data_IF_706279065747
#
_entry.id   IF_706279065747
#
_cell.length_a   1.000
_cell.length_b   1.000
_cell.length_c   1.000
_cell.angle_alpha   90.00
_cell.angle_beta   90.00
_cell.angle_gamma   90.00
#
_symmetry.space_group_name_H-M   'P 1'
#
loop_
_entity.id
_entity.type
_entity.pdbx_description
1 polymer ?
#
# COMPACT_ATOMS: atom_id res chain seq x y z
N UNK A 1 -26.65 -35.09 -31.34
CA UNK A 1 -27.74 -35.24 -29.80
C UNK A 1 -27.35 -36.63 -29.58
N UNK A 2 -26.16 -36.45 -28.29
CA UNK A 2 -26.23 -38.11 -27.48
C UNK A 2 -25.40 -37.33 -26.23
N UNK A 3 -26.64 -37.64 -25.14
CA UNK A 3 -26.74 -38.10 -23.68
C UNK A 3 -25.82 -38.21 -23.03
N UNK A 4 -25.11 -37.31 -22.13
CA UNK A 4 -24.42 -38.10 -21.23
C UNK A 4 -24.98 -38.73 -20.06
N UNK A 5 -24.29 -40.13 -19.93
CA UNK A 5 -25.07 -40.40 -18.32
C UNK A 5 -23.32 -40.92 -18.00
N UNK A 6 -23.37 -40.31 -16.82
CA UNK A 6 -23.40 -40.97 -15.36
C UNK A 6 -22.02 -42.25 -15.22
N UNK A 7 -21.33 -41.30 -14.44
CA UNK A 7 -20.48 -42.71 -13.31
C UNK A 7 -19.05 -42.89 -12.93
N UNK A 8 -18.83 -42.88 -11.31
CA UNK A 8 -17.49 -43.43 -10.66
C UNK A 8 -16.39 -42.29 -10.82
N UNK A 9 -16.11 -41.57 -9.71
CA UNK A 9 -15.42 -42.09 -8.68
C UNK A 9 -14.45 -42.73 -8.98
N UNK A 10 -12.84 -42.20 -7.65
CA UNK A 10 -11.55 -42.44 -7.49
C UNK A 10 -10.50 -41.27 -7.51
N UNK A 11 -9.57 -41.18 -6.41
CA UNK A 11 -9.49 -41.92 -5.21
C UNK A 11 -8.96 -40.91 -4.35
N UNK A 12 -8.59 -41.09 -3.01
CA UNK A 12 -7.74 -40.96 -2.17
C UNK A 12 -6.06 -40.98 -2.47
N UNK A 13 -6.02 -39.85 -2.43
CA UNK A 13 -4.09 -40.13 -2.68
C UNK A 13 -3.12 -39.32 -0.89
N UNK A 14 -3.30 -40.19 -0.49
CA UNK A 14 -2.43 -40.60 0.78
C UNK A 14 -0.90 -40.29 0.73
N UNK A 15 -0.43 -39.07 0.40
CA UNK A 15 0.71 -39.43 0.30
C UNK A 15 1.65 -39.47 1.66
N UNK A 16 2.35 -40.57 2.16
CA UNK A 16 3.24 -40.40 3.30
C UNK A 16 4.17 -40.18 2.74
N UNK A 17 5.15 -39.61 3.93
CA UNK A 17 6.51 -39.33 3.92
C UNK A 17 6.71 -39.90 5.33
N UNK A 18 7.21 -41.22 5.52
CA UNK A 18 8.48 -41.44 6.08
C UNK A 18 8.75 -41.39 7.31
N UNK A 19 9.25 -42.03 8.58
CA UNK A 19 9.55 -41.47 9.70
C UNK A 19 10.81 -41.56 9.72
N UNK A 20 11.54 -40.74 10.44
CA UNK A 20 12.56 -40.72 11.34
C UNK A 20 12.60 -41.03 12.67
N UNK A 21 13.29 -42.22 12.90
CA UNK A 21 12.88 -42.57 14.57
C UNK A 21 14.24 -41.53 15.07
N UNK A 22 14.06 -40.86 15.93
CA UNK A 22 15.23 -40.08 16.80
C UNK A 22 14.00 -40.84 18.49
N UNK A 23 14.65 -41.65 19.17
CA UNK A 23 13.93 -41.51 20.46
C UNK A 23 15.00 -40.80 22.06
N UNK A 24 14.05 -39.68 22.04
CA UNK A 24 14.32 -39.36 23.19
C UNK A 24 14.51 -38.08 24.12
N UNK A 25 13.56 -37.87 24.81
CA UNK A 25 13.81 -36.44 25.89
C UNK A 25 13.05 -35.42 25.02
N UNK A 26 11.71 -35.05 25.87
CA UNK A 26 11.19 -33.55 26.37
C UNK A 26 11.89 -32.44 26.58
N UNK A 27 11.26 -31.61 25.17
CA UNK A 27 11.28 -30.17 25.68
C UNK A 27 10.62 -29.57 24.05
N UNK A 28 9.56 -29.85 24.43
CA UNK A 28 8.29 -29.00 23.47
C UNK A 28 8.02 -27.46 24.11
N UNK A 29 9.24 -26.44 24.48
CA UNK A 29 8.98 -25.38 25.26
C UNK A 29 9.79 -24.40 24.20
N UNK A 30 10.27 -24.20 22.69
CA UNK A 30 11.10 -23.43 22.38
C UNK A 30 10.37 -22.99 21.03
N UNK A 31 9.18 -23.85 20.87
CA UNK A 31 8.64 -22.96 20.20
C UNK A 31 7.23 -21.68 20.15
N UNK A 32 6.79 -21.42 21.58
CA UNK A 32 6.61 -19.94 21.61
C UNK A 32 7.07 -18.98 21.25
N UNK A 33 8.38 -18.76 22.38
CA UNK A 33 9.23 -17.52 22.31
C UNK A 33 9.90 -17.16 20.70
N UNK A 34 9.83 -18.22 19.81
CA UNK A 34 9.93 -18.05 18.39
C UNK A 34 8.75 -17.29 17.58
N UNK A 35 7.73 -17.87 17.54
CA UNK A 35 6.61 -17.57 17.31
C UNK A 35 6.60 -15.66 17.70
N UNK A 36 6.21 -15.69 18.96
CA UNK A 36 6.11 -14.89 19.66
C UNK A 36 7.03 -13.70 19.01
N UNK A 37 8.42 -13.62 19.19
CA UNK A 37 9.73 -12.96 18.80
C UNK A 37 9.21 -12.99 17.26
N UNK A 38 9.05 -13.30 16.39
CA UNK A 38 8.59 -13.14 15.31
C UNK A 38 7.41 -11.90 14.92
N UNK A 39 6.43 -12.51 15.56
CA UNK A 39 5.40 -11.38 15.54
C UNK A 39 5.76 -9.82 16.24
N UNK A 40 6.19 -9.78 17.60
CA UNK A 40 6.72 -8.93 17.51
C UNK A 40 7.78 -8.08 16.60
N UNK A 41 8.71 -8.81 16.26
CA UNK A 41 9.53 -8.11 15.10
C UNK A 41 8.81 -7.61 14.19
N UNK A 42 7.83 -8.49 13.50
CA UNK A 42 7.27 -7.84 12.35
C UNK A 42 5.91 -6.72 12.73
N UNK A 43 5.62 -6.73 13.74
CA UNK A 43 4.60 -5.20 14.13
C UNK A 43 5.63 -4.29 14.41
N UNK A 44 6.81 -4.47 14.93
CA UNK A 44 7.71 -3.03 15.51
C UNK A 44 7.92 -2.75 13.69
N UNK A 45 8.58 -3.34 12.86
CA UNK A 45 8.42 -3.33 11.09
C UNK A 45 7.38 -2.93 10.61
N UNK A 46 6.57 -3.20 10.95
CA UNK A 46 5.11 -2.39 10.14
C UNK A 46 5.05 -0.64 11.15
N UNK A 47 5.08 -0.91 11.97
CA UNK A 47 4.84 0.46 13.01
C UNK A 47 5.80 1.45 11.79
N UNK A 48 7.47 0.74 12.00
CA UNK A 48 8.09 2.06 11.53
C UNK A 48 8.12 2.10 10.16
N UNK A 49 7.28 0.96 9.16
CA UNK A 49 6.77 1.46 7.44
C UNK A 49 6.40 2.39 7.62
N UNK A 50 4.92 2.35 8.43
CA UNK A 50 4.14 3.22 8.67
C UNK A 50 4.43 4.56 9.02
N UNK A 51 5.38 4.94 9.84
CA UNK A 51 6.07 6.22 10.41
C UNK A 51 6.55 6.63 9.30
N UNK A 52 7.56 6.06 8.11
CA UNK A 52 7.90 6.29 7.79
C UNK A 52 7.62 6.73 6.53
N UNK A 53 6.31 5.96 6.15
CA UNK A 53 5.10 6.47 4.76
C UNK A 53 4.62 7.71 5.38
N UNK A 54 4.07 7.52 6.38
CA UNK A 54 3.45 8.97 6.99
C UNK A 54 4.49 10.29 6.42
N UNK A 55 5.13 10.38 6.67
CA UNK A 55 6.31 11.17 6.85
C UNK A 55 6.57 11.83 5.38
N UNK A 56 7.02 10.60 4.55
CA UNK A 56 6.98 10.79 2.88
C UNK A 56 5.08 11.33 2.32
N UNK A 57 4.59 11.02 2.81
CA UNK A 57 3.08 11.51 2.37
C UNK A 57 2.68 13.00 3.04
N UNK A 58 3.63 13.32 4.13
CA UNK A 58 3.10 14.79 4.23
C UNK A 58 4.28 15.64 3.84
N UNK A 59 5.48 15.30 3.24
CA UNK A 59 6.20 16.07 2.34
C UNK A 59 6.09 16.09 1.22
N UNK A 60 5.32 15.29 0.75
CA UNK A 60 4.72 15.18 -0.49
C UNK A 60 3.53 16.24 -0.50
N UNK A 61 2.68 16.48 0.58
CA UNK A 61 1.96 17.38 0.59
C UNK A 61 2.22 18.53 0.95
N UNK A 62 2.84 19.32 1.64
CA UNK A 62 4.00 20.34 1.68
C UNK A 62 4.49 20.87 0.36
N UNK A 63 4.82 20.19 -0.15
CA UNK A 63 5.73 20.01 -1.80
C UNK A 63 3.77 20.20 -3.28
N UNK A 64 3.08 19.67 -2.80
CA UNK A 64 1.81 20.17 -3.45
C UNK A 64 1.49 21.29 -2.76
N UNK A 65 1.32 21.58 -2.00
CA UNK A 65 0.46 23.08 -1.22
C UNK A 65 1.70 24.34 -1.62
N UNK A 66 2.87 24.05 -1.91
CA UNK A 66 3.77 24.67 -2.57
C UNK A 66 3.49 25.02 -3.65
N UNK A 67 3.30 24.35 -4.70
CA UNK A 67 2.92 24.62 -6.15
C UNK A 67 1.68 25.18 -6.63
N UNK A 68 0.56 24.24 -5.59
CA UNK A 68 -0.64 25.05 -5.98
C UNK A 68 -0.79 26.49 -5.38
N UNK A 69 0.32 27.03 -4.48
CA UNK A 69 0.02 28.26 -3.88
C UNK A 69 0.81 28.96 -5.07
N UNK A 70 2.05 28.43 -6.20
CA UNK A 70 2.52 29.00 -7.04
C UNK A 70 1.83 29.23 -8.07
N UNK A 71 0.80 28.60 -8.42
CA UNK A 71 -0.27 28.21 -10.09
C UNK A 71 -1.03 29.17 -9.76
N UNK A 72 -2.05 29.34 -8.00
CA UNK A 72 -2.69 30.89 -7.58
C UNK A 72 -2.18 31.81 -8.15
N UNK A 73 -0.80 31.90 -7.13
CA UNK A 73 -0.42 33.89 -8.13
C UNK A 73 0.09 33.82 -9.17
N UNK A 74 0.39 32.85 -10.08
CA UNK A 74 0.70 32.62 -11.31
C UNK A 74 -1.02 33.05 -12.46
N UNK A 75 -1.89 32.79 -11.73
CA UNK A 75 -3.20 32.45 -12.37
C UNK A 75 -4.00 33.79 -12.17
N UNK A 76 -3.53 35.01 -10.69
CA UNK A 76 -4.45 36.12 -10.36
C UNK A 76 -3.33 37.08 -11.93
N UNK A 77 -2.57 37.09 -12.31
CA UNK A 77 -1.52 37.76 -12.91
C UNK A 77 -2.05 37.24 -14.96
N UNK A 78 -2.56 36.18 -15.15
CA UNK A 78 -2.81 35.25 -16.13
C UNK A 78 -3.88 35.99 -16.67
N UNK A 79 -4.41 36.02 -17.92
CA UNK A 79 -5.49 36.08 -18.66
C UNK A 79 -6.15 35.37 -19.97
N UNK A 80 -7.35 34.74 -20.37
CA UNK A 80 -7.52 34.38 -21.59
C UNK A 80 -7.18 32.78 -20.96
N UNK A 81 -6.51 31.99 -22.39
CA UNK A 81 -6.34 30.40 -22.10
C UNK A 81 -4.93 30.12 -20.98
N UNK A 82 -3.78 30.93 -20.96
CA UNK A 82 -3.47 30.86 -19.83
C UNK A 82 -3.97 30.98 -18.57
N UNK A 83 -4.57 31.61 -17.96
CA UNK A 83 -5.58 31.71 -17.02
C UNK A 83 -6.40 30.09 -16.93
N UNK A 84 -7.24 29.96 -17.71
CA UNK A 84 -7.54 28.47 -17.91
C UNK A 84 -7.04 27.29 -17.72
N UNK A 85 -6.00 27.55 -18.59
CA UNK A 85 -4.72 26.16 -18.14
C UNK A 85 -4.13 26.07 -16.70
N UNK A 86 -4.06 27.77 -16.54
CA UNK A 86 -3.30 27.71 -14.63
C UNK A 86 -4.73 26.99 -13.84
N UNK A 87 -5.82 27.67 -14.35
CA UNK A 87 -7.07 27.05 -13.12
C UNK A 87 -7.49 25.68 -13.09
N UNK A 88 -7.15 25.01 -14.44
CA UNK A 88 -6.95 23.33 -15.05
C UNK A 88 -6.01 22.78 -14.07
N UNK A 89 -4.74 23.39 -14.13
CA UNK A 89 -3.59 22.75 -12.91
C UNK A 89 -3.50 22.59 -11.68
N UNK A 90 -4.41 23.71 -11.28
CA UNK A 90 -5.04 24.03 -9.62
C UNK A 90 -5.91 23.05 -9.68
N UNK A 91 -6.71 22.70 -10.45
CA UNK A 91 -7.94 21.89 -9.96
C UNK A 91 -7.41 20.45 -9.55
N UNK A 92 -6.48 19.78 -11.05
CA UNK A 92 -5.66 18.57 -10.66
C UNK A 92 -4.84 18.37 -9.98
N UNK A 93 -3.98 19.35 -9.46
CA UNK A 93 -2.95 19.21 -8.49
C UNK A 93 -4.18 19.30 -6.60
N UNK A 94 -5.36 19.90 -6.48
CA UNK A 94 -6.25 19.75 -5.33
C UNK A 94 -6.76 18.58 -5.22
N UNK A 95 -7.38 17.88 -5.93
CA UNK A 95 -7.87 16.57 -6.16
C UNK A 95 -6.81 15.47 -5.65
N UNK A 96 -5.14 15.87 -6.26
CA UNK A 96 -3.98 14.57 -5.99
C UNK A 96 -3.89 14.62 -4.39
N UNK A 97 -3.79 16.35 -4.08
CA UNK A 97 -3.84 16.79 -2.49
C UNK A 97 -4.43 16.14 -1.87
N UNK A 98 -5.93 16.28 -1.81
CA UNK A 98 -7.25 15.71 -1.53
C UNK A 98 -7.01 13.91 -1.23
N UNK A 99 -6.35 13.25 -2.32
CA UNK A 99 -5.79 11.95 -2.02
C UNK A 99 -4.95 11.45 -1.57
N UNK A 100 -3.69 12.45 -1.40
CA UNK A 100 -2.82 12.10 -0.11
C UNK A 100 -2.94 12.26 1.35
N UNK A 101 -4.20 13.54 1.61
CA UNK A 101 -4.71 13.62 2.54
C UNK A 101 -5.31 12.03 3.71
N UNK A 102 -5.75 11.82 2.42
CA UNK A 102 -6.60 10.53 2.59
C UNK A 102 -5.59 9.29 2.87
N UNK A 103 -5.02 9.39 2.26
CA UNK A 103 -3.68 8.27 2.61
C UNK A 103 -3.07 8.47 3.87
N UNK A 104 -2.90 9.83 4.17
CA UNK A 104 -2.14 10.22 5.31
C UNK A 104 -3.41 9.96 6.78
N UNK A 105 -4.55 10.04 6.33
CA UNK A 105 -5.45 9.69 7.28
C UNK A 105 -5.55 7.99 7.88
N UNK A 106 -5.80 7.05 6.14
CA UNK A 106 -5.54 5.46 6.09
C UNK A 106 -4.17 5.09 6.99
N UNK A 107 -3.02 5.57 6.88
CA UNK A 107 -1.60 4.90 7.05
C UNK A 107 -1.39 4.25 7.97
N UNK A 108 -2.30 4.89 9.16
CA UNK A 108 -2.31 4.34 10.79
C UNK A 108 -3.42 3.15 10.94
N UNK A 109 -4.30 3.06 9.82
CA UNK A 109 -5.59 1.66 9.91
C UNK A 109 -5.00 0.93 8.76
N UNK A 110 -4.32 0.90 7.90
CA UNK A 110 -3.94 -0.37 7.36
C UNK A 110 -3.38 -1.87 8.22
N UNK A 111 -3.86 -2.56 7.91
CA UNK A 111 -2.93 -4.03 8.39
C UNK A 111 -2.14 -4.89 7.86
N UNK A 112 -1.24 -5.43 8.33
CA UNK A 112 -0.21 -6.75 7.64
C UNK A 112 -0.52 -7.03 6.71
N UNK A 113 -2.05 -7.54 5.98
CA UNK A 113 -2.52 -8.28 5.44
C UNK A 113 -2.70 -7.33 3.88
N UNK A 114 -2.86 -5.72 4.43
CA UNK A 114 -3.02 -4.74 3.29
C UNK A 114 -2.10 -3.66 2.71
N UNK A 115 -1.22 -4.12 3.88
CA UNK A 115 0.06 -2.86 4.08
C UNK A 115 0.90 -2.58 2.92
N UNK A 116 0.69 -3.86 1.90
CA UNK A 116 2.21 -3.64 0.40
C UNK A 116 1.25 -3.14 -0.80
N UNK A 117 -0.27 -3.34 -0.53
CA UNK A 117 -1.17 -2.83 -1.62
C UNK A 117 -1.06 -0.73 -1.58
N UNK A 118 -1.57 -1.18 0.20
CA UNK A 118 -1.63 0.87 0.58
C UNK A 118 -0.26 1.59 0.02
N UNK A 119 1.06 0.72 0.24
CA UNK A 119 2.00 1.30 0.24
C UNK A 119 2.14 1.28 -1.86
N UNK A 120 1.96 0.65 -2.84
CA UNK A 120 1.87 0.48 -4.03
C UNK A 120 0.55 1.82 -4.77
N UNK A 121 -0.01 1.91 -3.88
CA UNK A 121 -1.44 2.73 -4.34
C UNK A 121 -0.77 3.58 -4.26
N UNK A 122 -0.19 4.66 -3.12
CA UNK A 122 1.10 5.69 -2.36
C UNK A 122 1.37 5.91 -3.63
N UNK A 123 2.55 4.87 -3.94
CA UNK A 123 3.48 5.02 -4.59
C UNK A 123 2.94 5.87 -6.22
N UNK A 124 1.95 5.09 -6.46
CA UNK A 124 1.29 5.15 -7.74
C UNK A 124 0.95 7.11 -8.06
N UNK A 125 0.27 7.30 -6.63
CA UNK A 125 -0.40 8.89 -6.64
C UNK A 125 0.99 9.45 -6.87
N UNK A 126 2.16 9.46 -5.85
CA UNK A 126 3.30 10.04 -5.66
C UNK A 126 3.92 9.99 -7.29
N UNK A 127 4.03 9.27 -8.11
CA UNK A 127 4.47 9.32 -9.33
C UNK A 127 3.35 9.97 -10.29
N UNK A 128 1.94 9.78 -10.47
CA UNK A 128 1.15 10.82 -10.92
C UNK A 128 1.38 12.43 -10.73
N UNK A 129 1.41 12.63 -9.23
CA UNK A 129 1.66 14.16 -8.85
C UNK A 129 2.82 14.83 -9.53
N UNK A 130 3.92 13.49 -9.21
CA UNK A 130 5.39 14.32 -10.37
C UNK A 130 5.23 14.72 -11.62
N UNK A 131 4.33 13.86 -12.44
CA UNK A 131 3.74 14.28 -13.77
C UNK A 131 3.79 15.85 -14.14
N UNK A 132 2.40 15.58 -13.17
CA UNK A 132 1.32 16.97 -13.20
C UNK A 132 2.28 17.82 -12.59
N UNK A 133 3.55 18.04 -11.99
CA UNK A 133 3.86 18.74 -12.13
C UNK A 133 5.40 19.71 -12.76
N UNK A 134 5.84 18.40 -13.61
CA UNK A 134 6.46 18.54 -14.80
C UNK A 134 6.48 19.59 -15.51
N UNK A 135 5.51 19.43 -15.77
CA UNK A 135 4.81 20.39 -17.08
C UNK A 135 4.42 22.02 -16.64
#
# INVERSE_FOLDING_TARGET
>A
MKKYKLSLGIALVSLGLIAGACSSNRNMSSSGNKVEQAADKADAELDKERADLKLEIQQGLDKLDTRLDKLRAEAKDASGDAKDNLDEQVKKLEKSRDRMNNYLSDVGKQTKSNWQKFKADVRSSFEEVKEDIKD
#
